data_IF_524554405026
#
_entry.id   IF_524554405026
#
_cell.length_a   1.000
_cell.length_b   1.000
_cell.length_c   1.000
_cell.angle_alpha   90.00
_cell.angle_beta   90.00
_cell.angle_gamma   90.00
#
_symmetry.space_group_name_H-M   'P 1'
#
loop_
_entity.id
_entity.type
_entity.pdbx_description
1 polymer ?
#
# COMPACT_ATOMS: atom_id res chain seq x y z
N UNK A 1 26.92 2.45 18.40
CA UNK A 1 27.25 3.94 19.08
C UNK A 1 27.53 5.17 17.37
N UNK A 2 26.93 5.48 16.66
CA UNK A 2 27.59 6.48 15.94
C UNK A 2 25.67 7.24 15.31
N UNK A 3 25.19 7.52 15.91
CA UNK A 3 24.11 8.57 15.73
C UNK A 3 24.20 9.08 14.69
N UNK A 4 23.09 8.59 12.95
CA UNK A 4 23.33 9.76 12.16
C UNK A 4 22.37 10.97 12.35
N UNK A 5 23.09 11.43 12.32
CA UNK A 5 21.91 13.31 12.74
C UNK A 5 21.42 13.56 10.87
N UNK A 6 20.23 14.51 10.82
CA UNK A 6 19.89 14.77 9.45
C UNK A 6 20.33 16.60 9.43
N UNK A 7 21.06 16.99 8.37
CA UNK A 7 21.73 17.79 8.01
C UNK A 7 21.37 18.29 6.90
N UNK A 8 20.56 19.30 6.62
CA UNK A 8 20.04 20.06 4.86
C UNK A 8 21.09 21.22 4.80
N UNK A 9 22.43 20.65 3.40
CA UNK A 9 23.26 21.68 3.29
C UNK A 9 22.72 22.49 1.85
N UNK A 10 23.04 24.10 2.26
CA UNK A 10 22.94 24.39 1.05
C UNK A 10 24.15 24.14 -0.05
N UNK A 11 22.91 24.04 -0.76
CA UNK A 11 23.70 23.87 -2.30
C UNK A 11 24.08 24.94 -3.32
N UNK A 12 24.53 24.81 -3.91
CA UNK A 12 24.91 26.29 -5.03
C UNK A 12 24.04 26.89 -5.58
N UNK A 13 23.97 28.06 -4.99
CA UNK A 13 22.82 29.09 -5.08
C UNK A 13 21.59 29.09 -4.31
N UNK A 14 21.32 28.24 -3.12
CA UNK A 14 21.00 28.27 -2.06
C UNK A 14 21.48 28.93 -0.46
N UNK A 15 20.81 29.34 0.56
CA UNK A 15 21.30 30.37 1.45
C UNK A 15 21.13 29.36 2.49
N UNK A 16 22.41 29.90 3.37
CA UNK A 16 22.71 29.22 4.28
C UNK A 16 21.16 28.96 5.85
N UNK A 17 21.07 30.20 5.61
CA UNK A 17 20.12 30.33 7.08
C UNK A 17 19.20 29.96 6.51
N UNK A 18 18.07 29.87 5.12
CA UNK A 18 17.16 29.00 4.44
C UNK A 18 17.19 27.41 5.14
N UNK A 19 18.57 26.98 4.96
CA UNK A 19 18.73 25.48 5.12
C UNK A 19 18.62 25.35 6.38
N UNK A 20 19.31 26.44 7.47
CA UNK A 20 19.31 26.11 8.59
C UNK A 20 17.84 25.97 9.53
N UNK A 21 17.16 26.72 8.89
CA UNK A 21 15.64 26.69 9.38
C UNK A 21 14.84 25.22 8.93
N UNK A 22 15.01 25.09 7.56
CA UNK A 22 14.58 23.39 7.28
C UNK A 22 15.36 22.14 7.90
N UNK A 23 16.45 21.89 8.46
CA UNK A 23 17.29 21.36 9.26
C UNK A 23 16.34 21.37 10.83
N UNK A 24 16.20 22.98 11.26
CA UNK A 24 15.46 22.83 12.41
C UNK A 24 14.14 22.22 12.23
N UNK A 25 13.18 22.58 11.37
CA UNK A 25 11.74 21.62 10.75
C UNK A 25 11.80 20.26 10.71
N UNK A 26 12.70 20.01 9.95
CA UNK A 26 12.90 18.57 9.97
C UNK A 26 13.16 17.89 11.18
N UNK A 27 14.24 18.21 12.16
CA UNK A 27 14.62 17.74 13.29
C UNK A 27 13.13 17.64 14.31
N UNK A 28 12.62 18.98 14.50
CA UNK A 28 11.36 19.06 15.42
C UNK A 28 10.24 18.09 14.78
N UNK A 29 10.30 17.82 13.77
CA UNK A 29 9.11 16.75 13.05
C UNK A 29 9.43 14.85 13.00
N UNK A 30 10.76 15.21 13.01
CA UNK A 30 11.03 13.94 14.08
C UNK A 30 11.25 13.54 15.19
N UNK A 31 11.10 14.70 16.12
CA UNK A 31 11.42 14.38 17.60
C UNK A 31 9.60 14.10 17.78
N UNK A 32 9.18 14.82 17.25
CA UNK A 32 7.47 14.38 17.30
C UNK A 32 6.95 12.88 17.39
N UNK A 33 7.81 12.71 16.08
CA UNK A 33 6.84 11.52 15.67
C UNK A 33 7.99 10.09 16.32
N UNK A 34 9.06 10.20 17.42
CA UNK A 34 9.54 9.36 17.67
C UNK A 34 10.43 8.79 16.79
N UNK A 35 11.28 9.34 15.74
CA UNK A 35 11.82 9.33 14.79
C UNK A 35 12.88 8.25 14.71
N UNK A 36 13.40 8.23 16.32
CA UNK A 36 14.61 7.92 16.83
C UNK A 36 14.37 6.29 16.87
N UNK A 37 13.31 5.87 17.75
CA UNK A 37 13.09 4.60 17.77
C UNK A 37 12.68 3.64 16.54
N UNK A 38 12.05 5.21 15.65
CA UNK A 38 11.62 3.94 14.56
C UNK A 38 12.74 3.94 13.37
N UNK A 39 13.61 4.78 13.44
CA UNK A 39 15.00 4.51 12.53
C UNK A 39 15.82 3.14 13.15
N UNK A 40 15.66 3.17 14.49
CA UNK A 40 16.74 2.12 15.22
C UNK A 40 16.08 0.92 14.66
N UNK A 41 14.29 1.22 15.13
CA UNK A 41 14.04 -0.58 14.29
C UNK A 41 13.96 -1.12 13.59
N UNK A 42 13.62 0.12 12.36
CA UNK A 42 14.14 0.07 10.52
C UNK A 42 15.50 -0.55 10.58
N UNK A 43 16.91 -0.10 11.54
CA UNK A 43 18.21 -0.61 10.89
C UNK A 43 18.08 -2.05 11.82
N UNK A 44 17.62 -2.04 13.41
CA UNK A 44 17.60 -3.58 13.47
C UNK A 44 16.61 -4.58 12.67
N UNK A 45 15.53 -4.30 11.96
CA UNK A 45 14.95 -5.43 11.21
C UNK A 45 16.13 -5.46 9.53
N UNK A 46 16.69 -4.58 9.39
CA UNK A 46 17.80 -4.32 8.39
C UNK A 46 18.46 -5.56 8.49
N UNK A 47 19.06 -5.60 9.91
CA UNK A 47 19.99 -6.57 10.32
C UNK A 47 19.77 -7.97 10.40
N UNK A 48 17.89 -8.30 10.54
CA UNK A 48 17.61 -9.40 10.66
C UNK A 48 17.00 -10.27 9.23
N UNK A 49 16.76 -9.17 8.39
CA UNK A 49 15.82 -9.38 7.06
C UNK A 49 16.75 -9.21 5.92
N UNK A 50 17.87 -8.18 6.16
CA UNK A 50 18.39 -7.79 5.44
C UNK A 50 18.16 -6.39 4.57
N UNK A 51 16.91 -5.81 4.88
CA UNK A 51 16.43 -4.76 4.13
C UNK A 51 15.49 -4.27 5.64
N UNK A 52 15.31 -3.00 5.05
CA UNK A 52 14.49 -1.87 6.92
C UNK A 52 13.62 -1.05 6.05
N UNK A 53 12.30 -1.01 6.10
CA UNK A 53 11.88 0.24 5.53
C UNK A 53 11.30 1.34 6.75
N UNK A 54 11.01 2.40 5.90
CA UNK A 54 10.57 3.91 6.71
C UNK A 54 9.49 4.47 5.94
N UNK A 55 8.23 3.96 6.22
CA UNK A 55 7.32 5.10 5.88
C UNK A 55 6.82 6.45 6.47
N UNK A 56 6.73 7.18 5.20
CA UNK A 56 6.43 8.69 5.53
C UNK A 56 5.22 8.75 4.99
N UNK A 57 4.41 9.65 5.77
CA UNK A 57 3.36 9.99 4.96
C UNK A 57 2.70 10.80 5.78
N UNK A 58 1.71 11.70 5.04
CA UNK A 58 0.71 12.88 5.78
C UNK A 58 -0.32 12.57 6.26
N UNK A 59 -1.00 12.25 7.64
CA UNK A 59 -1.87 11.90 8.04
C UNK A 59 -2.75 13.08 7.99
N UNK A 60 -3.90 12.73 7.49
CA UNK A 60 -4.87 13.89 6.78
C UNK A 60 -6.05 13.34 7.89
N UNK A 61 -6.26 12.31 8.47
CA UNK A 61 -7.37 11.60 9.11
C UNK A 61 -7.37 11.84 10.60
N UNK A 62 -6.41 12.10 11.01
CA UNK A 62 -5.85 12.49 12.55
C UNK A 62 -6.21 13.87 12.89
N UNK A 63 -5.68 14.81 11.63
CA UNK A 63 -6.29 16.15 11.83
C UNK A 63 -6.35 17.05 9.89
N UNK A 64 -6.99 17.19 9.57
CA UNK A 64 -7.57 17.63 8.18
C UNK A 64 -7.00 18.84 7.76
N UNK A 65 -7.02 19.95 8.83
CA UNK A 65 -6.30 21.02 9.36
C UNK A 65 -4.72 21.24 8.94
N UNK A 66 -4.31 20.51 10.13
CA UNK A 66 -2.81 20.87 10.08
C UNK A 66 -2.18 19.81 9.28
N UNK A 67 -2.71 18.86 9.60
CA UNK A 67 -1.87 17.70 8.19
C UNK A 67 -1.00 17.07 8.64
N UNK A 68 -0.77 16.17 10.22
CA UNK A 68 0.56 15.85 10.25
C UNK A 68 1.36 15.00 9.39
N UNK A 69 2.72 14.56 10.14
CA UNK A 69 3.17 13.58 9.06
C UNK A 69 2.81 12.66 10.27
N UNK A 70 3.37 11.57 9.55
CA UNK A 70 3.61 10.14 10.19
C UNK A 70 4.75 9.65 9.69
N UNK A 71 5.30 8.98 10.59
CA UNK A 71 6.43 7.98 10.55
C UNK A 71 6.12 6.70 10.94
N UNK A 72 6.68 5.33 10.01
CA UNK A 72 5.99 3.87 10.21
C UNK A 72 7.10 3.24 9.85
N UNK A 73 7.33 1.98 10.82
CA UNK A 73 8.51 1.39 10.50
C UNK A 73 7.92 0.38 9.90
N UNK A 74 8.08 -0.50 8.76
CA UNK A 74 7.20 -1.43 8.21
C UNK A 74 7.91 -2.22 8.21
N UNK A 75 7.21 -3.47 8.24
CA UNK A 75 7.61 -4.95 8.03
C UNK A 75 8.39 -5.19 6.44
N UNK A 76 9.48 -5.89 6.80
CA UNK A 76 10.13 -5.86 5.42
C UNK A 76 9.39 -6.89 4.24
N UNK A 77 8.29 -7.93 4.58
CA UNK A 77 7.47 -8.62 4.37
C UNK A 77 6.10 -7.91 3.63
N UNK A 78 6.00 -6.85 3.97
CA UNK A 78 4.69 -6.14 3.26
C UNK A 78 5.01 -5.45 2.48
N UNK A 79 6.37 -5.34 1.84
CA UNK A 79 7.14 -4.12 0.85
C UNK A 79 7.74 -5.23 0.03
N UNK A 80 6.73 -4.53 -1.26
CA UNK A 80 7.05 -5.45 -2.72
C UNK A 80 7.91 -4.21 -3.09
N UNK A 81 9.32 -4.82 -3.60
CA UNK A 81 9.85 -3.83 -5.10
C UNK A 81 9.36 -4.34 -6.09
N UNK A 82 9.61 -3.66 -6.97
CA UNK A 82 9.53 -3.88 -8.93
C UNK A 82 10.16 -4.58 -9.17
N UNK A 83 10.01 -6.38 -9.46
CA UNK A 83 10.96 -7.43 -9.77
C UNK A 83 12.05 -7.03 -11.08
N UNK A 84 11.48 -6.03 -11.23
CA UNK A 84 12.70 -5.49 -12.58
C UNK A 84 13.50 -4.44 -12.05
N UNK A 85 13.47 -4.35 -11.04
CA UNK A 85 14.50 -3.28 -10.49
C UNK A 85 15.58 -3.92 -9.83
N UNK A 86 16.92 -3.51 -10.70
CA UNK A 86 18.44 -3.54 -10.27
C UNK A 86 19.57 -2.51 -9.34
N UNK A 87 19.14 -1.69 -9.49
CA UNK A 87 20.10 -0.91 -8.81
C UNK A 87 19.86 -0.42 -7.13
N UNK A 88 20.10 -0.13 -6.53
CA UNK A 88 19.85 0.14 -4.84
C UNK A 88 19.02 1.48 -5.12
N UNK A 89 19.39 2.69 -5.67
CA UNK A 89 18.47 3.81 -5.32
C UNK A 89 17.02 3.25 -6.57
N UNK A 90 16.03 3.52 -5.87
CA UNK A 90 14.88 2.73 -6.62
C UNK A 90 14.43 3.85 -7.11
N UNK A 91 14.99 4.91 -7.13
CA UNK A 91 14.43 6.24 -8.06
C UNK A 91 14.87 6.12 -9.41
N UNK A 92 15.74 5.27 -9.74
CA UNK A 92 16.30 5.40 -11.61
C UNK A 92 15.60 4.42 -12.06
N UNK A 93 15.21 3.07 -11.46
CA UNK A 93 14.74 2.50 -12.20
C UNK A 93 13.04 1.21 -11.90
N UNK A 94 13.25 1.40 -10.54
CA UNK A 94 11.35 0.92 -10.07
C UNK A 94 10.56 2.03 -10.67
N UNK A 95 9.42 1.91 -11.48
CA UNK A 95 8.46 1.89 -11.48
C UNK A 95 7.25 1.87 -10.10
N UNK A 96 7.49 1.52 -9.15
CA UNK A 96 6.44 0.91 -8.06
C UNK A 96 7.11 -0.18 -7.19
N UNK A 97 6.72 0.74 -5.65
CA UNK A 97 6.73 -0.13 -4.71
C UNK A 97 5.24 -0.15 -3.82
N UNK A 98 4.96 -1.46 -3.88
CA UNK A 98 3.58 -2.21 -3.28
C UNK A 98 3.91 -2.37 -1.85
N UNK A 99 3.02 -1.45 -1.12
CA UNK A 99 3.07 -1.77 0.45
C UNK A 99 1.67 -2.64 0.55
N UNK A 100 1.78 -3.57 1.20
CA UNK A 100 0.38 -4.66 1.74
C UNK A 100 0.49 -4.54 2.98
N UNK A 101 -1.04 -3.91 3.42
CA UNK A 101 -1.18 -3.83 4.99
C UNK A 101 -1.93 -4.99 4.80
N UNK A 102 -2.35 -5.60 6.25
CA UNK A 102 -3.19 -6.35 6.64
C UNK A 102 -4.09 -5.31 7.51
N UNK A 103 -5.47 -5.10 7.56
CA UNK A 103 -6.13 -3.79 7.98
C UNK A 103 -7.76 -4.57 8.00
N UNK A 104 -8.13 -4.42 9.30
CA UNK A 104 -10.11 -4.85 9.38
C UNK A 104 -10.74 -4.26 8.43
N UNK A 105 -11.86 -4.86 7.43
CA UNK A 105 -12.82 -4.86 6.68
C UNK A 105 -13.44 -3.05 7.20
N UNK A 106 -13.49 -3.11 7.97
CA UNK A 106 -14.67 -1.99 8.40
C UNK A 106 -13.87 -0.77 8.24
N UNK A 107 -12.61 -0.62 9.07
CA UNK A 107 -11.46 0.41 8.46
C UNK A 107 -10.82 0.69 6.88
N UNK A 108 -10.66 -0.30 5.97
CA UNK A 108 -10.93 0.15 5.18
C UNK A 108 -11.97 0.51 4.29
N UNK A 109 -13.44 0.07 4.39
CA UNK A 109 -14.34 0.91 3.99
C UNK A 109 -14.59 2.26 4.51
N UNK A 110 -13.88 2.99 5.59
CA UNK A 110 -14.17 3.80 6.10
C UNK A 110 -13.32 4.60 5.57
N UNK A 111 -11.92 4.45 4.80
CA UNK A 111 -11.36 5.07 4.24
C UNK A 111 -11.31 4.99 2.88
N UNK A 112 -12.35 4.06 1.97
CA UNK A 112 -12.17 4.30 0.78
C UNK A 112 -13.81 3.99 0.54
N UNK A 113 -14.05 4.93 0.74
CA UNK A 113 -16.20 5.07 0.36
C UNK A 113 -16.50 4.48 -0.60
N UNK A 114 -15.76 5.11 -1.81
CA UNK A 114 -16.16 4.58 -3.10
C UNK A 114 -15.73 2.86 -3.40
N UNK A 115 -15.12 2.44 -3.05
CA UNK A 115 -14.49 1.22 -3.45
C UNK A 115 -15.73 0.20 -2.49
N UNK A 116 -16.69 0.58 -1.77
CA UNK A 116 -17.58 -0.75 -0.78
C UNK A 116 -18.04 -1.43 -1.72
N UNK A 117 -18.80 -1.26 -2.52
CA UNK A 117 -19.40 -2.26 -3.39
C UNK A 117 -18.59 -3.30 -3.97
N UNK A 118 -17.25 -3.05 -4.32
CA UNK A 118 -16.29 -3.43 -5.12
C UNK A 118 -15.44 -4.41 -3.71
N UNK A 119 -15.75 -3.87 -2.94
CA UNK A 119 -15.26 -4.81 -1.38
C UNK A 119 -15.97 -5.67 -1.13
N UNK A 120 -17.04 -5.28 -1.25
CA UNK A 120 -18.31 -6.72 -0.51
C UNK A 120 -18.34 -7.63 -1.96
N UNK A 121 -18.12 -7.19 -3.34
CA UNK A 121 -17.71 -8.57 -3.90
C UNK A 121 -16.58 -9.41 -4.00
N UNK A 122 -15.64 -8.84 -3.36
CA UNK A 122 -14.24 -9.87 -2.99
C UNK A 122 -15.13 -10.64 -1.79
N UNK A 123 -16.07 -10.33 -1.26
CA UNK A 123 -16.36 -10.94 0.42
C UNK A 123 -16.79 -12.68 -0.01
N UNK A 124 -15.36 -13.70 -0.40
CA UNK A 124 -15.95 -15.22 -0.35
C UNK A 124 -16.38 -15.08 0.70
N UNK A 125 -17.62 -15.35 1.59
CA UNK A 125 -18.29 -15.82 2.13
C UNK A 125 -18.78 -17.14 1.27
N UNK A 126 -18.38 -17.88 1.30
CA UNK A 126 -18.51 -19.38 1.10
C UNK A 126 -19.45 -19.95 0.10
N UNK A 127 -20.18 -19.45 -0.94
CA UNK A 127 -20.87 -19.63 -1.93
C UNK A 127 -19.77 -19.31 -3.43
N UNK A 128 -19.66 -20.55 -3.73
CA UNK A 128 -19.35 -20.41 -5.28
C UNK A 128 -18.55 -18.85 -5.94
N UNK A 129 -17.39 -18.39 -5.59
CA UNK A 129 -16.45 -17.74 -5.98
C UNK A 129 -16.29 -17.88 -7.06
N UNK A 130 -15.75 -16.71 -7.75
CA UNK A 130 -14.63 -16.66 -8.88
C UNK A 130 -13.84 -18.24 -9.79
N UNK A 131 -13.06 -18.23 -8.74
CA UNK A 131 -12.61 -19.85 -8.84
C UNK A 131 -13.31 -20.94 -9.49
N UNK A 132 -14.71 -20.90 -8.63
CA UNK A 132 -15.72 -22.03 -9.20
C UNK A 132 -16.29 -21.66 -10.29
N UNK A 133 -16.07 -20.20 -10.86
CA UNK A 133 -16.91 -19.72 -12.71
C UNK A 133 -15.88 -20.15 -13.28
N UNK A 134 -14.73 -20.24 -13.19
CA UNK A 134 -13.27 -20.14 -13.40
C UNK A 134 -12.99 -22.03 -14.16
N UNK A 135 -12.90 -22.64 -12.90
CA UNK A 135 -13.11 -24.18 -12.95
C UNK A 135 -14.31 -24.50 -13.72
N UNK A 136 -15.68 -23.88 -13.73
CA UNK A 136 -16.89 -24.38 -14.58
C UNK A 136 -16.35 -24.10 -16.12
N UNK A 137 -15.98 -23.01 -16.43
CA UNK A 137 -15.37 -22.74 -16.99
C UNK A 137 -13.94 -22.98 -18.37
N UNK A 138 -13.27 -23.54 -17.32
CA UNK A 138 -12.18 -24.34 -18.02
C UNK A 138 -12.81 -26.07 -18.25
N UNK A 139 -13.94 -26.74 -16.95
CA UNK A 139 -14.45 -27.72 -17.21
C UNK A 139 -15.39 -28.01 -18.65
N UNK A 140 -16.17 -26.76 -19.26
CA UNK A 140 -16.68 -26.75 -20.21
C UNK A 140 -15.99 -26.59 -21.37
N UNK A 141 -14.59 -26.30 -21.00
CA UNK A 141 -13.68 -25.71 -22.45
C UNK A 141 -13.17 -27.32 -22.80
N UNK A 142 -13.03 -28.60 -21.39
CA UNK A 142 -12.20 -29.53 -21.48
C UNK A 142 -13.12 -30.14 -21.96
N UNK A 143 -14.15 -30.77 -21.47
CA UNK A 143 -15.31 -31.97 -21.71
C UNK A 143 -15.86 -31.75 -22.95
N UNK A 144 -16.47 -30.57 -24.00
CA UNK A 144 -16.38 -30.79 -24.62
C UNK A 144 -17.99 -31.04 -25.09
N UNK A 145 -19.09 -30.22 -23.92
CA UNK A 145 -20.41 -30.95 -23.98
C UNK A 145 -21.36 -30.06 -24.36
N UNK A 146 -22.22 -30.14 -25.47
CA UNK A 146 -23.14 -29.26 -25.82
C UNK A 146 -24.44 -29.57 -25.14
N UNK A 147 -24.96 -29.05 -23.92
CA UNK A 147 -26.02 -28.43 -23.45
C UNK A 147 -26.76 -27.28 -23.11
N UNK A 148 -27.63 -27.04 -24.20
CA UNK A 148 -28.69 -26.07 -24.16
C UNK A 148 -29.55 -25.09 -23.41
N UNK A 149 -28.92 -24.10 -23.70
CA UNK A 149 -30.12 -23.01 -23.01
C UNK A 149 -31.67 -23.64 -23.32
N UNK A 150 -31.67 -23.74 -22.07
CA UNK A 150 -33.67 -23.73 -22.25
C UNK A 150 -33.59 -23.07 -20.83
N UNK A 151 -34.98 -21.73 -21.17
CA UNK A 151 -35.66 -21.24 -20.45
C UNK A 151 -35.56 -19.89 -20.07
N UNK A 152 -35.21 -18.82 -20.80
CA UNK A 152 -35.82 -17.82 -20.68
C UNK A 152 -37.68 -17.56 -21.24
N UNK A 153 -38.43 -17.74 -19.74
CA UNK A 153 -39.66 -17.49 -20.15
C UNK A 153 -40.13 -16.17 -21.62
N UNK A 154 -40.96 -16.64 -21.86
CA UNK A 154 -41.60 -15.72 -22.92
C UNK A 154 -43.04 -16.04 -23.17
N UNK A 155 -44.10 -15.40 -22.20
CA UNK A 155 -45.63 -15.41 -22.45
C UNK A 155 -45.82 -15.25 -23.85
N UNK A 156 -46.60 -16.15 -24.81
CA UNK A 156 -47.15 -15.81 -25.88
C UNK A 156 -48.47 -15.71 -26.03
N UNK A 157 -49.38 -14.95 -25.50
CA UNK A 157 -51.06 -15.01 -25.37
C UNK A 157 -51.63 -15.46 -26.55
N UNK A 158 -52.67 -16.28 -26.34
CA UNK A 158 -53.39 -17.25 -27.08
C UNK A 158 -55.10 -16.36 -27.11
N UNK A 159 -55.08 -15.38 -28.17
CA UNK A 159 -56.15 -15.21 -28.89
C UNK A 159 -56.13 -14.15 -29.92
#
# INVERSE_FOLDING_TARGET
QNRRDIDIKARRGGDIETAGVFTGLIKHAFDEMDGDAKASDCFHRGNKTGKGWLFIDIDADSDPINKEFSLESVSTFNVEEDPNGKSYDMNDDHQFVTLKKWEDKQKIEKKYPKHKEEMDSFNMSGERGWVGKLVDGMYNFFVGGNQGVKGAGMEVDEE
#
